data_IF_370876080048
#
_entry.id   IF_370876080048
#
_cell.length_a   1.000
_cell.length_b   1.000
_cell.length_c   1.000
_cell.angle_alpha   90.00
_cell.angle_beta   90.00
_cell.angle_gamma   90.00
#
_symmetry.space_group_name_H-M   'P 1'
#
loop_
_entity.id
_entity.type
_entity.pdbx_description
1 polymer ?
#
# COMPACT_ATOMS: atom_id res chain seq x y z
N UNK A 1 9.85 10.71 -4.59
CA UNK A 1 10.36 10.11 -3.18
C UNK A 1 10.12 9.18 -2.74
N UNK A 2 8.53 9.11 -1.91
CA UNK A 2 8.30 8.05 -1.37
C UNK A 2 8.26 6.41 -2.07
N UNK A 3 7.22 6.84 -3.67
CA UNK A 3 7.25 5.91 -4.50
C UNK A 3 8.28 5.06 -4.95
N UNK A 4 9.50 5.87 -5.34
CA UNK A 4 10.55 5.62 -5.84
C UNK A 4 11.60 5.04 -4.80
N UNK A 5 11.20 5.08 -3.19
CA UNK A 5 12.35 4.21 -2.35
C UNK A 5 11.10 3.10 -2.00
N UNK A 6 10.01 3.16 -2.37
CA UNK A 6 9.21 1.44 -1.88
C UNK A 6 9.54 1.34 -3.37
N UNK A 7 9.63 1.49 -4.39
CA UNK A 7 9.90 0.48 -5.46
C UNK A 7 11.33 -0.12 -5.30
N UNK A 8 12.36 0.82 -4.87
CA UNK A 8 13.06 0.33 -4.37
C UNK A 8 13.69 -0.97 -3.74
N UNK A 9 13.36 -0.74 -2.84
CA UNK A 9 12.74 -1.74 -1.61
C UNK A 9 12.32 -2.94 -2.38
N UNK A 10 11.02 -2.76 -3.02
CA UNK A 10 10.84 -3.72 -3.18
C UNK A 10 10.80 -4.69 -4.72
N UNK A 11 12.19 -4.11 -5.35
CA UNK A 11 12.68 -4.64 -6.42
C UNK A 11 13.78 -5.60 -5.84
N UNK A 12 14.72 -4.69 -4.22
CA UNK A 12 15.86 -5.60 -3.84
C UNK A 12 14.90 -6.65 -3.29
N UNK A 13 14.08 -6.78 -2.77
CA UNK A 13 12.93 -7.95 -1.96
C UNK A 13 12.75 -9.46 -3.05
N UNK A 14 11.61 -8.18 -3.95
CA UNK A 14 11.79 -9.48 -5.01
C UNK A 14 12.74 -10.11 -6.08
N UNK A 15 13.58 -9.28 -5.88
CA UNK A 15 14.42 -9.39 -6.66
C UNK A 15 14.36 -9.26 -8.39
N UNK A 16 13.48 -8.48 -8.59
CA UNK A 16 13.03 -8.13 -9.64
C UNK A 16 12.88 -6.58 -10.11
N UNK A 17 13.49 -6.35 -11.06
CA UNK A 17 13.32 -4.65 -11.82
C UNK A 17 12.42 -4.44 -12.09
N UNK A 18 11.35 -5.22 -12.10
CA UNK A 18 9.83 -4.56 -12.84
C UNK A 18 8.59 -4.74 -11.68
N UNK A 19 9.26 -5.06 -10.60
CA UNK A 19 8.18 -5.10 -9.45
C UNK A 19 7.86 -3.53 -8.93
N UNK A 20 6.66 -3.34 -8.53
CA UNK A 20 5.89 -2.09 -9.03
C UNK A 20 4.99 -2.35 -6.82
N UNK A 21 5.04 -1.11 -6.31
CA UNK A 21 4.37 -1.23 -5.34
C UNK A 21 2.71 -1.45 -5.37
N UNK A 22 2.57 -0.63 -6.45
CA UNK A 22 0.91 -0.79 -6.86
C UNK A 22 0.18 -2.09 -6.83
N UNK A 23 0.83 -2.61 -7.29
CA UNK A 23 0.63 -4.32 -7.31
C UNK A 23 0.56 -4.48 -5.97
N UNK A 24 0.51 -4.70 -5.20
CA UNK A 24 0.32 -4.71 -3.66
C UNK A 24 -0.77 -4.50 -3.06
N UNK A 25 -1.85 -3.94 -3.78
CA UNK A 25 -2.95 -3.52 -3.17
C UNK A 25 -3.24 -2.88 -2.07
N UNK A 26 -2.27 -2.31 -1.97
CA UNK A 26 -2.08 -1.45 -0.57
C UNK A 26 -2.77 -0.09 -0.98
N UNK A 27 -2.16 0.62 -2.32
CA UNK A 27 -3.06 1.77 -2.70
C UNK A 27 -4.61 1.40 -3.35
N UNK A 28 -5.08 0.48 -3.49
CA UNK A 28 -6.65 -0.05 -3.70
C UNK A 28 -7.29 -0.12 -2.60
N UNK A 29 -6.56 -0.62 -1.73
CA UNK A 29 -7.14 -0.83 -0.10
C UNK A 29 -7.10 0.82 0.33
N UNK A 30 -6.89 1.68 -0.18
CA UNK A 30 -6.40 3.21 0.47
C UNK A 30 -7.52 4.04 0.24
N UNK A 31 -7.71 3.61 -1.36
CA UNK A 31 -8.83 4.04 -2.08
C UNK A 31 -10.05 3.92 -1.88
N UNK A 32 -10.61 2.11 -1.51
CA UNK A 32 -11.56 1.93 -0.90
C UNK A 32 -12.01 2.55 0.46
N UNK A 33 -11.07 2.53 1.21
CA UNK A 33 -11.12 2.75 2.68
C UNK A 33 -11.58 4.34 2.70
N UNK A 34 -10.80 5.43 1.42
CA UNK A 34 -11.77 6.77 1.75
C UNK A 34 -12.66 7.10 1.11
N UNK A 35 -13.11 5.95 -0.16
CA UNK A 35 -14.43 6.15 -0.80
C UNK A 35 -15.68 5.66 0.45
N UNK A 36 -15.30 4.40 1.45
CA UNK A 36 -15.85 3.93 2.46
C UNK A 36 -16.19 5.41 3.10
N UNK A 37 -15.68 6.32 3.70
CA UNK A 37 -15.62 7.37 3.93
C UNK A 37 -16.83 8.42 3.64
N UNK A 38 -16.30 8.65 2.18
CA UNK A 38 -17.30 9.58 1.33
C UNK A 38 -18.80 9.02 1.85
N UNK A 39 -19.20 7.64 1.28
CA UNK A 39 -19.86 6.67 0.99
C UNK A 39 -20.93 7.02 2.69
N UNK A 40 -20.02 6.65 3.99
CA UNK A 40 -21.07 7.06 5.37
C UNK A 40 -21.03 8.36 5.39
N UNK A 41 -20.62 9.03 4.53
CA UNK A 41 -20.70 10.72 5.51
C UNK A 41 -19.62 11.66 6.47
N UNK A 42 -19.05 10.41 6.64
CA UNK A 42 -18.27 10.99 7.37
C UNK A 42 -17.32 12.07 7.35
N UNK A 43 -17.22 12.07 6.11
CA UNK A 43 -16.67 13.65 5.45
C UNK A 43 -17.21 14.77 6.46
N UNK A 44 -18.07 14.98 7.08
CA UNK A 44 -18.90 15.89 7.88
C UNK A 44 -18.74 16.46 9.01
N UNK A 45 -18.20 15.10 9.57
CA UNK A 45 -17.46 15.01 11.26
C UNK A 45 -15.98 15.53 11.01
N UNK A 46 -15.27 15.37 10.12
CA UNK A 46 -13.90 15.92 9.79
C UNK A 46 -13.22 15.92 8.53
N UNK A 47 -12.59 16.75 8.36
CA UNK A 47 -11.75 16.89 6.95
C UNK A 47 -10.40 15.57 6.91
N UNK A 48 -9.98 15.58 8.75
CA UNK A 48 -9.34 14.25 8.46
C UNK A 48 -9.72 12.87 8.08
N UNK A 49 -11.13 12.86 8.14
CA UNK A 49 -11.74 11.44 8.11
C UNK A 49 -11.09 10.78 6.68
N UNK A 50 -10.77 11.81 5.84
CA UNK A 50 -10.78 11.07 4.94
C UNK A 50 -9.21 10.08 4.84
N UNK A 51 -8.09 11.51 4.77
CA UNK A 51 -6.93 10.43 5.03
C UNK A 51 -6.77 9.20 6.02
N UNK A 52 -7.54 9.44 6.97
CA UNK A 52 -7.44 8.44 8.19
C UNK A 52 -8.23 6.94 7.81
N UNK A 53 -9.45 7.60 7.22
CA UNK A 53 -10.20 6.09 6.05
C UNK A 53 -9.04 5.63 5.11
N UNK A 54 -8.26 6.25 4.45
CA UNK A 54 -7.08 5.82 3.03
C UNK A 54 -6.25 4.90 3.75
N UNK A 55 -5.94 5.98 5.44
CA UNK A 55 -4.47 4.80 6.43
C UNK A 55 -4.88 3.75 7.02
N UNK A 56 -6.08 3.56 7.00
CA UNK A 56 -6.92 2.50 7.72
C UNK A 56 -7.14 1.22 6.57
N UNK A 57 -7.64 1.59 5.59
CA UNK A 57 -7.68 0.58 4.03
C UNK A 57 -6.60 0.10 3.34
N UNK A 58 -5.56 1.03 3.49
CA UNK A 58 -4.21 0.54 3.76
C UNK A 58 -3.35 -0.28 4.38
N UNK A 59 -3.54 0.20 5.88
CA UNK A 59 -3.31 -0.74 6.91
C UNK A 59 -3.96 -2.01 6.83
N UNK A 60 -5.54 -2.32 6.74
CA UNK A 60 -6.02 -4.01 6.44
C UNK A 60 -5.64 -4.65 5.33
N UNK A 61 -5.49 -3.64 4.07
CA UNK A 61 -4.41 -4.49 3.30
C UNK A 61 -3.38 -5.05 3.34
N UNK A 62 -2.59 -4.19 3.91
CA UNK A 62 -1.47 -4.79 4.36
C UNK A 62 -1.34 -6.10 4.95
N UNK A 63 -2.43 -6.09 6.38
CA UNK A 63 -2.89 -7.06 6.96
C UNK A 63 -3.41 -8.93 6.61
N UNK A 64 -3.91 -7.98 5.41
CA UNK A 64 -5.02 -9.16 4.34
C UNK A 64 -3.91 -9.82 3.70
N UNK A 65 -2.97 -8.73 3.45
CA UNK A 65 -1.68 -9.42 2.12
C UNK A 65 -1.00 -10.13 2.95
N UNK A 66 -0.34 -9.96 4.05
CA UNK A 66 0.20 -10.63 5.18
C UNK A 66 -0.38 -12.19 5.70
N UNK A 67 -1.45 -12.22 5.88
CA UNK A 67 -2.54 -13.24 5.92
C UNK A 67 -2.91 -14.22 4.70
N UNK A 68 -2.58 -13.63 3.72
CA UNK A 68 -2.65 -14.54 2.91
C UNK A 68 -1.39 -15.03 2.04
N UNK A 69 -0.55 -14.70 2.09
CA UNK A 69 1.24 -14.48 1.89
C UNK A 69 0.84 -15.94 3.46
N UNK A 70 1.43 -15.53 3.99
CA UNK A 70 1.63 -16.44 5.22
C UNK A 70 3.11 -16.73 5.28
N UNK A 71 3.69 -18.18 5.18
CA UNK A 71 5.08 -18.24 4.46
C UNK A 71 5.45 -18.36 2.81
N UNK A 72 4.36 -17.89 2.25
CA UNK A 72 4.65 -17.79 1.01
C UNK A 72 5.82 -17.09 -0.24
N UNK A 73 6.32 -17.66 -1.34
CA UNK A 73 7.44 -16.72 -1.82
C UNK A 73 6.90 -15.69 -2.26
N UNK A 74 8.09 -15.13 -2.99
CA UNK A 74 7.44 -13.64 -4.08
C UNK A 74 6.54 -14.08 -4.65
N UNK A 75 6.05 -15.33 -5.68
CA UNK A 75 5.06 -15.31 -6.41
C UNK A 75 3.83 -15.49 -5.68
N UNK A 76 3.50 -15.92 -4.41
CA UNK A 76 2.19 -15.69 -3.77
C UNK A 76 1.58 -14.44 -3.26
N UNK A 77 3.07 -13.88 -3.29
CA UNK A 77 3.01 -12.43 -2.84
C UNK A 77 2.22 -11.48 -4.20
N UNK A 78 2.99 -11.26 -5.45
CA UNK A 78 2.48 -10.70 -6.02
C UNK A 78 1.09 -11.50 -6.57
N UNK A 79 0.77 -12.38 -6.48
CA UNK A 79 -0.37 -13.13 -6.53
C UNK A 79 -1.81 -13.10 -5.68
N UNK A 80 -1.31 -12.78 -4.38
CA UNK A 80 -2.23 -12.22 -3.71
C UNK A 80 -2.31 -10.96 -3.55
N UNK A 81 -1.51 -10.03 -4.10
CA UNK A 81 -1.78 -8.96 -3.82
C UNK A 81 -2.51 -8.28 -5.43
N UNK A 82 -2.06 -8.82 -6.37
CA UNK A 82 -3.08 -8.30 -7.46
C UNK A 82 -4.19 -8.51 -7.12
N UNK A 83 -4.93 -10.05 -6.27
CA UNK A 83 -6.33 -10.05 -6.37
C UNK A 83 -6.91 -9.38 -5.22
N UNK A 84 -5.56 -8.98 -4.59
CA UNK A 84 -6.28 -7.94 -3.41
C UNK A 84 -6.53 -6.57 -4.10
N UNK A 85 -5.85 -5.90 -4.89
CA UNK A 85 -6.33 -4.83 -5.69
C UNK A 85 -7.45 -4.80 -6.72
N UNK A 86 -7.68 -6.16 -7.27
CA UNK A 86 -8.83 -6.78 -8.36
C UNK A 86 -9.88 -6.38 -7.06
N UNK A 87 -10.04 -7.31 -6.31
CA UNK A 87 -10.63 -6.83 -5.28
C UNK A 87 -11.19 -5.82 -4.61
N UNK A 88 -10.17 -4.68 -4.36
CA UNK A 88 -10.69 -4.03 -3.89
C UNK A 88 -10.82 -2.44 -5.18
N UNK A 89 -10.38 -2.67 -5.97
CA UNK A 89 -11.00 -1.99 -7.46
C UNK A 89 -12.57 -1.93 -7.58
N UNK A 90 -13.11 -3.60 -7.27
CA UNK A 90 -14.68 -4.33 -7.73
C UNK A 90 -15.41 -3.61 -6.55
N UNK A 91 -14.73 -3.68 -5.06
CA UNK A 91 -15.80 -3.16 -3.82
C UNK A 91 -15.56 -1.01 -4.01
N UNK A 92 -14.63 -1.06 -4.86
CA UNK A 92 -14.48 0.65 -5.04
C UNK A 92 -15.80 0.81 -6.62
N UNK A 93 -15.78 0.04 -7.20
CA UNK A 93 -16.28 0.36 -7.89
C UNK A 93 -17.95 0.13 -8.12
N UNK A 94 -18.25 -1.10 -6.80
CA UNK A 94 -19.73 -1.10 -6.14
C UNK A 94 -19.96 -0.40 -5.63
N UNK A 95 -19.33 0.25 -4.67
CA UNK A 95 -19.71 1.49 -3.72
C UNK A 95 -19.95 2.84 -4.32
N UNK A 96 -19.29 2.96 -5.31
CA UNK A 96 -19.40 4.22 -6.72
C UNK A 96 -20.60 3.99 -6.86
N UNK A 97 -21.31 3.03 -7.91
CA UNK A 97 -22.37 2.43 -8.27
C UNK A 97 -23.68 2.37 -7.35
N UNK A 98 -23.69 2.13 -5.91
CA UNK A 98 -24.36 2.25 -5.11
C UNK A 98 -24.89 3.76 -4.57
N UNK A 99 -23.58 4.67 -4.87
CA UNK A 99 -24.30 6.24 -4.39
C UNK A 99 -25.29 6.64 -4.43
N UNK A 100 -26.16 7.51 -4.03
CA UNK A 100 -27.11 7.80 -4.35
C UNK A 100 -27.56 9.11 -4.96
N UNK A 101 -26.37 10.00 -4.89
CA UNK A 101 -26.04 11.12 -5.85
C UNK A 101 -24.52 10.98 -7.27
N UNK A 102 -24.85 11.14 -8.34
CA UNK A 102 -24.03 11.24 -9.34
C UNK A 102 -23.16 12.08 -9.10
N UNK A 103 -23.49 12.86 -8.59
CA UNK A 103 -22.42 14.35 -8.33
C UNK A 103 -20.86 13.84 -7.12
N UNK A 104 -21.80 12.96 -5.94
CA UNK A 104 -20.96 12.49 -5.48
C UNK A 104 -19.93 11.45 -5.64
N UNK A 105 -20.50 10.62 -6.80
CA UNK A 105 -19.26 9.99 -7.70
C UNK A 105 -18.77 10.54 -8.10
N UNK A 106 -19.09 11.17 -8.94
CA UNK A 106 -18.07 11.92 -10.21
C UNK A 106 -17.10 12.42 -8.96
N UNK A 107 -17.06 13.14 -7.72
CA UNK A 107 -16.64 13.73 -6.92
C UNK A 107 -15.31 13.07 -6.51
N UNK A 108 -15.61 11.53 -5.66
CA UNK A 108 -14.82 10.90 -5.50
C UNK A 108 -14.44 10.33 -6.42
N UNK A 109 -15.06 10.16 -7.57
CA UNK A 109 -13.85 9.85 -8.99
C UNK A 109 -12.50 10.46 -8.90
N UNK A 110 -12.95 12.01 -9.12
CA UNK A 110 -11.80 12.72 -9.32
C UNK A 110 -10.71 12.91 -7.86
N UNK A 111 -11.51 12.77 -7.10
CA UNK A 111 -10.63 12.66 -5.82
C UNK A 111 -9.08 11.49 -5.88
N UNK A 112 -10.26 9.91 -6.40
CA UNK A 112 -9.28 8.77 -6.53
C UNK A 112 -7.96 9.22 -7.65
N UNK A 113 -8.53 9.76 -8.90
CA UNK A 113 -7.57 10.03 -9.54
C UNK A 113 -6.29 10.82 -9.30
N UNK A 114 -6.67 11.59 -8.21
CA UNK A 114 -5.56 12.22 -7.74
C UNK A 114 -5.64 14.06 -8.44
N UNK A 115 -5.41 15.16 -7.28
CA UNK A 115 -4.99 16.21 -7.81
C UNK A 115 -4.14 17.08 -6.47
N UNK A 116 -3.06 17.94 -7.40
CA UNK A 116 -2.71 18.70 -6.88
C UNK A 116 -3.27 20.10 -6.24
N UNK A 117 -4.09 20.36 -7.25
CA UNK A 117 -5.08 21.78 -7.34
C UNK A 117 -5.88 22.18 -5.79
N UNK A 118 -5.61 22.51 -5.48
CA UNK A 118 -6.50 22.99 -3.79
C UNK A 118 -5.67 22.85 -2.83
N UNK A 119 -4.45 22.23 -2.98
CA UNK A 119 -3.92 21.52 -1.67
C UNK A 119 -3.23 22.64 -1.31
N UNK A 120 -3.02 22.58 0.48
CA UNK A 120 -2.41 23.39 1.54
C UNK A 120 -1.17 22.92 2.28
N UNK A 121 -0.76 23.75 3.09
CA UNK A 121 0.24 22.72 3.84
C UNK A 121 -0.17 22.54 5.08
N UNK A 122 -1.66 22.24 4.97
CA UNK A 122 -2.30 21.46 6.42
C UNK A 122 -2.21 20.26 5.76
N UNK A 123 -2.48 19.85 4.43
CA UNK A 123 -2.52 18.36 3.25
C UNK A 123 -0.97 17.99 3.82
N UNK A 124 0.21 18.70 3.81
CA UNK A 124 1.98 18.42 3.84
C UNK A 124 1.53 18.21 5.33
N UNK A 125 1.18 18.59 6.15
CA UNK A 125 1.37 18.38 7.50
C UNK A 125 0.91 17.18 8.26
N UNK A 126 -0.31 16.57 7.47
CA UNK A 126 -1.13 15.73 7.74
C UNK A 126 -0.57 14.50 7.36
N UNK A 127 0.52 14.67 6.05
CA UNK A 127 1.02 13.32 5.66
C UNK A 127 2.67 13.29 5.68
N UNK A 128 3.27 14.23 6.26
CA UNK A 128 4.14 14.23 6.30
C UNK A 128 5.04 12.91 7.67
N UNK A 129 4.34 13.16 8.85
CA UNK A 129 4.14 11.68 9.99
C UNK A 129 4.54 10.97 9.44
N UNK A 130 3.63 10.40 8.49
CA UNK A 130 3.31 8.99 7.85
C UNK A 130 4.74 8.90 7.20
N UNK A 131 4.89 9.95 6.02
CA UNK A 131 5.92 9.43 5.33
C UNK A 131 7.10 9.36 5.88
N UNK A 132 7.62 10.18 6.84
CA UNK A 132 8.82 10.18 7.25
C UNK A 132 8.45 8.62 8.44
N UNK A 133 7.63 8.37 9.00
CA UNK A 133 7.90 7.34 9.85
C UNK A 133 8.31 5.95 8.41
N UNK A 134 7.48 5.64 7.36
CA UNK A 134 7.83 5.49 6.20
C UNK A 134 9.06 4.89 5.83
N UNK A 135 9.92 6.22 5.75
CA UNK A 135 11.13 6.58 5.02
C UNK A 135 12.50 5.61 6.32
N UNK A 136 11.97 5.76 7.43
CA UNK A 136 12.94 5.55 8.81
C UNK A 136 12.81 4.14 8.72
N UNK A 137 11.38 2.92 8.22
CA UNK A 137 11.15 1.74 8.59
C UNK A 137 12.20 1.20 7.03
N UNK A 138 11.69 2.03 5.87
CA UNK A 138 12.92 1.32 5.04
C UNK A 138 13.89 1.68 4.88
N UNK A 139 14.56 2.36 5.37
CA UNK A 139 15.93 2.76 5.80
C UNK A 139 16.65 1.63 6.42
N UNK A 140 15.81 1.09 7.78
CA UNK A 140 16.40 0.44 8.33
C UNK A 140 17.07 -1.00 7.99
N UNK A 141 15.79 -1.34 7.04
CA UNK A 141 16.00 -2.32 5.57
C UNK A 141 16.55 -2.64 4.88
N UNK A 142 17.40 -1.53 4.94
CA UNK A 142 18.93 -1.35 3.90
C UNK A 142 19.54 -2.19 3.55
N UNK A 143 20.33 -2.41 4.88
CA UNK A 143 21.21 -3.35 5.39
C UNK A 143 20.63 -4.95 4.98
N UNK A 144 19.73 -5.12 5.32
CA UNK A 144 19.29 -6.56 5.03
C UNK A 144 18.68 -6.88 3.28
N UNK A 145 18.84 -5.99 2.48
CA UNK A 145 18.18 -5.93 1.40
C UNK A 145 19.26 -6.35 0.62
N UNK A 146 20.56 -5.36 1.05
CA UNK A 146 21.77 -5.50 0.65
C UNK A 146 22.16 -6.86 0.58
N UNK A 147 22.16 -7.35 1.96
CA UNK A 147 22.73 -8.90 1.97
C UNK A 147 21.90 -10.29 1.11
N UNK A 148 20.76 -9.51 1.10
CA UNK A 148 19.63 -10.37 0.30
C UNK A 148 19.96 -10.57 -1.18
N UNK A 149 20.86 -9.18 -1.91
CA UNK A 149 20.91 -8.82 -3.13
C UNK A 149 22.05 -9.65 -3.20
N UNK A 150 22.93 -10.32 -2.47
CA UNK A 150 23.90 -11.01 -2.48
C UNK A 150 24.05 -12.92 -2.42
N UNK A 151 22.77 -12.74 -2.47
CA UNK A 151 22.24 -14.17 -2.60
C UNK A 151 21.84 -14.50 -0.59
N UNK A 152 21.15 -15.79 -0.50
CA UNK A 152 20.62 -16.42 1.13
C UNK A 152 21.59 -16.60 1.19
N UNK A 153 22.58 -17.68 1.01
CA UNK A 153 23.21 -18.31 1.80
C UNK A 153 24.67 -16.95 2.55
N UNK A 154 24.88 -16.33 1.92
CA UNK A 154 25.53 -14.36 1.88
C UNK A 154 24.82 -13.97 3.14
N UNK A 155 23.66 -13.71 3.24
CA UNK A 155 23.19 -12.98 4.27
C UNK A 155 22.87 -14.02 5.52
N UNK A 156 22.80 -15.15 5.21
CA UNK A 156 22.72 -15.79 6.45
C UNK A 156 24.30 -15.84 7.05
N UNK A 157 25.57 -15.95 6.18
CA UNK A 157 26.64 -16.11 6.97
C UNK A 157 27.14 -14.54 7.56
N UNK A 158 26.34 -13.32 7.06
CA UNK A 158 26.27 -12.57 7.41
C UNK A 158 25.23 -12.22 8.86
N UNK A 159 24.73 -13.01 9.68
CA UNK A 159 24.02 -13.48 10.70
C UNK A 159 22.48 -12.44 10.27
N UNK A 160 21.97 -12.41 9.24
CA UNK A 160 20.19 -12.04 9.03
C UNK A 160 19.88 -13.46 8.90
N UNK A 161 18.92 -13.53 9.73
CA UNK A 161 17.61 -14.55 10.02
C UNK A 161 16.96 -14.79 8.78
N UNK A 162 16.58 -15.11 7.63
CA UNK A 162 15.94 -15.32 7.31
C UNK A 162 15.07 -16.53 7.58
N UNK A 163 14.10 -15.61 8.38
CA UNK A 163 12.84 -16.73 9.22
C UNK A 163 11.88 -16.50 7.45
N UNK A 164 11.53 -17.53 6.15
CA UNK A 164 10.25 -17.82 5.83
C UNK A 164 10.75 -17.77 4.26
N UNK A 165 12.05 -17.89 4.10
CA UNK A 165 12.39 -18.41 2.71
C UNK A 165 12.67 -20.09 2.26
N UNK A 166 12.20 -20.83 3.30
CA UNK A 166 12.59 -22.47 3.16
C UNK A 166 11.07 -23.02 3.27
N UNK A 167 10.78 -23.40 1.88
CA UNK A 167 9.11 -23.96 1.48
C UNK A 167 9.13 -24.04 0.29
N UNK A 168 10.07 -24.55 -0.86
CA UNK A 168 9.84 -25.48 -2.00
C UNK A 168 11.22 -25.40 -2.43
N UNK A 169 11.60 -26.51 -2.24
CA UNK A 169 12.45 -27.38 -3.17
C UNK A 169 11.65 -28.30 -3.81
#
# INVERSE_FOLDING_TARGET
GTLGLSGAVLQGYLRNPLADPGILGVSGGAALGSVLVFYTGLTAVSVLMLPLGGLAGALLAVLLLMGLVGQGGALVLLLAGAALSSFAAALTALALNLMPSPYASFEIMRWVMGSLTDRTFTHVWVSLPGIIAGWILMLTTARALDALALGDEVAESLGFRLRGARGVQ
#
